data_IF_219473584224
#
_entry.id   IF_219473584224
#
_cell.length_a   1.000
_cell.length_b   1.000
_cell.length_c   1.000
_cell.angle_alpha   90.00
_cell.angle_beta   90.00
_cell.angle_gamma   90.00
#
_symmetry.space_group_name_H-M   'P 1'
#
loop_
_entity.id
_entity.type
_entity.pdbx_description
1 polymer ?
#
# COMPACT_ATOMS: atom_id res chain seq x y z
N UNK A 1 1.14 10.39 20.67
CA UNK A 1 -0.25 10.66 20.02
C UNK A 1 0.67 12.33 18.62
N UNK A 2 1.61 13.06 19.08
CA UNK A 2 2.54 14.06 17.94
C UNK A 2 3.26 13.00 16.94
N UNK A 3 3.98 11.77 17.59
CA UNK A 3 5.00 11.00 16.57
C UNK A 3 4.29 10.90 15.48
N UNK A 4 2.78 9.87 15.69
CA UNK A 4 1.73 9.63 15.05
C UNK A 4 1.43 10.53 14.12
N UNK A 5 1.32 11.66 13.89
CA UNK A 5 0.57 13.11 13.21
C UNK A 5 2.44 13.10 12.28
N UNK A 6 3.09 13.22 12.90
CA UNK A 6 4.24 13.78 12.06
C UNK A 6 4.08 12.64 11.15
N UNK A 7 4.01 11.55 11.79
CA UNK A 7 4.70 10.58 10.26
C UNK A 7 3.44 10.19 9.21
N UNK A 8 2.49 10.32 9.83
CA UNK A 8 0.99 10.29 8.97
C UNK A 8 1.51 11.72 7.92
N UNK A 9 1.91 12.86 8.09
CA UNK A 9 2.58 13.82 7.72
C UNK A 9 3.27 13.94 6.63
N UNK A 10 4.40 12.70 6.30
CA UNK A 10 5.75 12.27 5.60
C UNK A 10 4.58 11.70 4.75
N UNK A 11 3.84 10.53 4.94
CA UNK A 11 3.52 9.50 4.14
C UNK A 11 2.22 10.41 2.93
N UNK A 12 2.14 11.44 3.91
CA UNK A 12 0.85 12.13 2.50
C UNK A 12 1.81 12.79 1.65
N UNK A 13 2.65 13.65 2.12
CA UNK A 13 3.68 13.61 1.00
C UNK A 13 4.38 13.50 0.24
N UNK A 14 4.60 12.12 0.43
CA UNK A 14 5.11 10.80 -0.41
C UNK A 14 4.30 11.14 -1.42
N UNK A 15 2.94 10.70 -1.00
CA UNK A 15 1.87 10.04 -1.83
C UNK A 15 1.69 11.54 -2.52
N UNK A 16 1.80 12.43 -2.38
CA UNK A 16 0.95 14.00 -2.93
C UNK A 16 2.62 14.21 -4.18
N UNK A 17 3.52 13.74 -3.57
CA UNK A 17 4.41 13.86 -4.58
C UNK A 17 6.03 12.83 -4.62
N UNK A 18 5.42 11.70 -5.23
CA UNK A 18 6.40 10.83 -5.27
C UNK A 18 7.67 11.21 -6.43
N UNK A 19 7.89 11.88 -7.12
CA UNK A 19 9.10 12.15 -7.28
C UNK A 19 10.00 13.52 -6.85
N UNK A 20 9.45 13.60 -5.59
CA UNK A 20 10.63 13.83 -5.00
C UNK A 20 11.50 12.99 -3.94
N UNK A 21 10.76 11.78 -3.83
CA UNK A 21 11.33 11.17 -2.85
C UNK A 21 12.36 9.59 -3.97
N UNK A 22 11.65 9.08 -5.24
CA UNK A 22 12.14 8.77 -6.44
C UNK A 22 12.25 8.92 -7.39
N UNK A 23 13.51 8.93 -7.87
CA UNK A 23 13.65 9.29 -9.53
C UNK A 23 12.90 8.66 -10.36
N UNK A 24 12.36 9.64 -11.76
CA UNK A 24 11.45 9.41 -12.52
C UNK A 24 11.87 7.60 -12.82
N UNK A 25 12.91 7.27 -13.03
CA UNK A 25 13.13 5.79 -13.89
C UNK A 25 13.22 4.83 -12.63
N UNK A 26 13.01 5.07 -11.32
CA UNK A 26 13.00 4.15 -10.46
C UNK A 26 11.63 3.85 -10.16
N UNK A 27 10.68 5.05 -10.35
CA UNK A 27 9.37 4.88 -10.90
C UNK A 27 9.08 4.01 -12.14
N UNK A 28 9.29 4.45 -12.99
CA UNK A 28 8.76 3.81 -14.44
C UNK A 28 9.25 2.30 -13.98
N UNK A 29 10.67 2.22 -13.55
CA UNK A 29 11.09 0.46 -13.66
C UNK A 29 10.11 -0.07 -12.81
N UNK A 30 9.59 0.30 -11.42
CA UNK A 30 8.75 -0.11 -10.46
C UNK A 30 7.35 -0.10 -10.93
N UNK A 31 6.78 0.43 -12.07
CA UNK A 31 5.84 0.22 -12.62
C UNK A 31 5.41 -0.91 -13.39
N UNK A 32 7.15 -0.91 -14.46
CA UNK A 32 7.31 -1.77 -15.63
C UNK A 32 7.20 -3.47 -14.83
N UNK A 33 7.92 -3.26 -14.21
CA UNK A 33 8.04 -4.64 -13.12
C UNK A 33 6.64 -5.26 -12.62
N UNK A 34 5.78 -4.16 -12.51
CA UNK A 34 4.80 -4.13 -11.21
C UNK A 34 3.85 -5.26 -12.84
N UNK A 35 3.90 -4.04 -13.73
CA UNK A 35 2.88 -5.30 -15.06
C UNK A 35 3.14 -6.37 -15.43
N UNK A 36 4.26 -6.37 -15.45
CA UNK A 36 5.55 -8.13 -15.83
C UNK A 36 4.90 -8.98 -14.81
N UNK A 37 4.69 -8.86 -13.38
CA UNK A 37 4.47 -10.19 -12.40
C UNK A 37 3.04 -10.04 -12.14
N UNK A 38 2.29 -9.08 -12.44
CA UNK A 38 0.62 -8.66 -12.05
C UNK A 38 0.12 -9.98 -13.07
N UNK A 39 -0.37 -11.38 -12.53
CA UNK A 39 -1.14 -12.09 -12.74
C UNK A 39 -2.45 -12.25 -12.33
N UNK A 40 -3.12 -11.77 -11.82
CA UNK A 40 -3.97 -11.01 -11.18
C UNK A 40 -4.68 -11.71 -9.75
N UNK A 41 -3.61 -12.21 -8.94
CA UNK A 41 -3.62 -13.01 -7.81
C UNK A 41 -2.78 -12.00 -7.23
N UNK A 42 -3.27 -11.38 -6.29
CA UNK A 42 -2.42 -10.76 -5.28
C UNK A 42 -1.15 -11.05 -4.94
N UNK A 43 -1.35 -12.11 -4.19
CA UNK A 43 -0.32 -12.86 -3.46
C UNK A 43 0.77 -13.30 -3.89
N UNK A 44 0.58 -14.09 -5.28
CA UNK A 44 1.61 -14.14 -6.51
C UNK A 44 1.80 -13.29 -7.00
N UNK A 45 1.41 -12.12 -7.55
CA UNK A 45 1.73 -10.96 -8.13
C UNK A 45 2.74 -10.37 -6.90
N UNK A 46 2.18 -10.06 -5.77
CA UNK A 46 3.26 -9.39 -4.69
C UNK A 46 4.92 -10.73 -4.46
N UNK A 47 5.17 -12.04 -4.55
CA UNK A 47 6.03 -13.37 -4.39
C UNK A 47 7.02 -12.64 -5.82
N UNK A 48 6.18 -13.17 -6.84
CA UNK A 48 7.19 -12.83 -7.91
C UNK A 48 7.26 -10.80 -8.37
N UNK A 49 7.28 -10.08 -7.83
CA UNK A 49 7.25 -8.86 -8.16
C UNK A 49 8.50 -8.35 -6.85
N UNK A 50 8.05 -8.99 -5.95
CA UNK A 50 9.29 -8.89 -4.85
C UNK A 50 10.59 -9.60 -4.93
N UNK A 51 10.77 -11.14 -6.02
CA UNK A 51 11.46 -11.52 -6.58
C UNK A 51 12.23 -10.66 -7.57
N UNK A 52 11.43 -10.20 -8.68
CA UNK A 52 11.71 -9.25 -9.69
C UNK A 52 12.49 -8.34 -9.35
N UNK A 53 12.34 -7.75 -8.32
CA UNK A 53 12.46 -6.15 -8.11
C UNK A 53 14.11 -6.26 -6.82
N UNK A 54 13.76 -7.26 -6.30
CA UNK A 54 15.07 -7.61 -5.40
C UNK A 54 16.50 -7.98 -6.79
N UNK A 55 16.39 -8.47 -7.45
CA UNK A 55 17.11 -8.51 -8.85
C UNK A 55 17.47 -7.60 -9.97
N UNK A 56 16.48 -6.47 -9.49
CA UNK A 56 16.68 -5.10 -10.35
C UNK A 56 17.55 -3.90 -9.99
N UNK A 57 19.12 -4.37 -10.71
CA UNK A 57 19.82 -3.14 -10.20
C UNK A 57 19.41 -1.67 -9.92
N UNK A 58 18.55 -1.58 -10.80
CA UNK A 58 17.82 0.01 -11.04
C UNK A 58 17.17 0.31 -9.75
N UNK A 59 16.15 -0.79 -9.55
CA UNK A 59 15.34 -0.73 -8.28
C UNK A 59 16.08 -0.55 -6.64
N UNK A 60 17.32 -1.43 -6.92
CA UNK A 60 18.28 -1.95 -5.81
C UNK A 60 19.28 -0.85 -5.90
N UNK A 61 19.79 0.19 -6.60
CA UNK A 61 20.65 1.31 -6.57
C UNK A 61 20.34 2.78 -5.72
N UNK A 62 18.99 2.70 -5.64
CA UNK A 62 18.59 3.83 -4.59
C UNK A 62 19.84 3.93 -3.22
N UNK A 63 20.63 4.54 -3.09
CA UNK A 63 22.01 4.61 -2.70
C UNK A 63 21.55 5.22 -1.20
N UNK A 64 21.83 5.47 -0.19
CA UNK A 64 21.79 5.87 1.44
C UNK A 64 21.14 5.33 2.07
N UNK A 65 21.40 4.91 3.13
CA UNK A 65 21.16 4.51 4.31
C UNK A 65 19.20 3.79 4.39
N UNK A 66 19.02 3.81 3.15
CA UNK A 66 17.51 2.62 3.46
C UNK A 66 17.20 1.64 2.90
N UNK A 67 17.14 1.14 3.79
CA UNK A 67 16.84 -0.43 2.80
C UNK A 67 16.14 -0.44 1.76
N UNK A 68 16.52 -0.22 0.27
CA UNK A 68 15.64 -0.24 -0.36
C UNK A 68 14.54 -1.64 -0.49
N UNK A 69 14.59 -3.21 -0.24
CA UNK A 69 13.70 -3.97 -0.07
C UNK A 69 12.22 -3.10 0.64
N UNK A 70 12.43 -2.24 1.45
CA UNK A 70 11.66 -2.10 2.40
C UNK A 70 11.17 -0.98 2.16
N UNK A 71 11.43 0.34 0.94
CA UNK A 71 11.39 0.94 -0.10
C UNK A 71 10.23 0.28 -1.03
N UNK A 72 10.41 -0.65 -1.90
CA UNK A 72 9.79 -1.56 -2.94
C UNK A 72 9.22 -2.18 -2.09
N UNK A 73 9.27 -2.95 -0.62
CA UNK A 73 8.08 -3.35 -0.27
C UNK A 73 6.57 -2.27 0.22
N UNK A 74 6.81 -1.18 0.57
CA UNK A 74 5.78 -0.34 0.64
C UNK A 74 5.51 0.18 -0.35
N UNK A 75 6.09 0.11 -1.57
CA UNK A 75 5.60 0.75 -2.74
C UNK A 75 4.69 -0.25 -3.25
N UNK A 76 4.54 -1.50 -2.97
CA UNK A 76 4.04 -2.66 -3.23
C UNK A 76 2.49 -2.44 -2.65
N UNK A 77 2.81 -2.61 -1.24
CA UNK A 77 1.88 -2.71 -0.25
C UNK A 77 0.77 -1.28 -0.41
N UNK A 78 1.26 -0.10 -0.97
CA UNK A 78 0.87 0.76 -1.43
C UNK A 78 0.14 0.53 -2.21
N UNK A 79 0.13 0.28 -3.34
CA UNK A 79 -0.10 -0.51 -5.00
C UNK A 79 -1.20 -1.13 -4.86
N UNK A 80 -0.95 -2.52 -3.93
CA UNK A 80 -2.08 -3.25 -3.69
C UNK A 80 -2.98 -3.12 -3.04
N UNK A 81 -3.12 -2.27 -2.21
CA UNK A 81 -3.95 -2.24 -1.14
C UNK A 81 -5.21 -0.62 -1.65
N UNK A 82 -4.33 -0.25 -2.36
CA UNK A 82 -5.19 1.20 -2.97
C UNK A 82 -6.29 -0.09 -4.29
N UNK A 83 -5.46 -0.74 -4.84
CA UNK A 83 -6.39 -1.88 -6.12
C UNK A 83 -7.23 -2.78 -5.17
N UNK A 84 -7.10 -2.77 -4.32
CA UNK A 84 -7.87 -3.68 -3.11
C UNK A 84 -9.37 -2.88 -3.00
N UNK A 85 -9.20 -1.59 -2.30
CA UNK A 85 -9.86 -1.33 -2.04
C UNK A 85 -11.42 -0.87 -2.38
N UNK A 86 -11.29 -0.61 -3.84
CA UNK A 86 -12.72 -0.89 -4.62
C UNK A 86 -13.35 -2.30 -4.49
N UNK A 87 -12.42 -3.45 -4.39
CA UNK A 87 -13.22 -5.06 -4.08
C UNK A 87 -13.61 -4.51 -2.73
N UNK A 88 -13.02 -4.23 -1.86
CA UNK A 88 -13.67 -4.50 -0.36
C UNK A 88 -14.45 -3.88 -0.33
N UNK A 89 -14.92 -2.29 -0.74
CA UNK A 89 -16.22 -1.50 -0.53
C UNK A 89 -17.05 -1.72 -1.69
N UNK A 90 -17.00 -2.86 -2.62
CA UNK A 90 -17.98 -3.39 -2.81
C UNK A 90 -18.29 -4.85 -2.91
N UNK A 91 -17.85 -5.71 -1.59
CA UNK A 91 -17.90 -6.42 -1.49
C UNK A 91 -18.83 -6.04 -0.10
N UNK A 92 -18.43 -5.24 0.86
CA UNK A 92 -19.18 -4.80 1.90
C UNK A 92 -20.57 -4.51 1.71
N UNK A 93 -20.90 -3.22 0.47
CA UNK A 93 -22.07 -2.83 -0.13
C UNK A 93 -22.59 -3.84 -0.23
N UNK A 94 -22.60 -4.78 -1.41
CA UNK A 94 -23.39 -6.25 -1.47
C UNK A 94 -24.16 -6.99 -0.31
N UNK A 95 -22.94 -6.74 0.72
CA UNK A 95 -23.36 -7.56 2.00
C UNK A 95 -24.36 -6.75 3.02
N UNK A 96 -24.02 -5.46 2.77
CA UNK A 96 -25.00 -4.49 4.22
C UNK A 96 -26.08 -3.70 3.27
N UNK A 97 -25.90 -3.88 2.22
CA UNK A 97 -27.14 -2.60 1.46
C UNK A 97 -27.65 -3.64 0.41
N UNK A 98 -29.09 -2.95 0.14
CA UNK A 98 -29.84 -3.76 -0.88
C UNK A 98 -31.34 -3.80 -0.35
N UNK A 99 -31.99 -4.34 -0.76
CA UNK A 99 -33.84 -4.76 -0.52
C UNK A 99 -33.65 -5.99 0.33
N UNK A 100 -32.71 -6.91 0.13
CA UNK A 100 -32.32 -8.12 0.79
C UNK A 100 -31.30 -8.46 1.51
N UNK A 101 -30.49 -7.55 2.19
CA UNK A 101 -29.26 -7.63 2.99
C UNK A 101 -28.80 -9.08 3.51
N UNK A 102 -27.82 -9.42 3.53
CA UNK A 102 -26.84 -10.83 4.16
C UNK A 102 -27.09 -10.68 5.28
N UNK A 103 -26.35 -9.49 5.36
CA UNK A 103 -26.17 -8.60 6.94
C UNK A 103 -26.66 -7.83 7.67
N UNK A 104 -27.45 -7.76 8.46
CA UNK A 104 -28.50 -6.22 9.64
C UNK A 104 -27.85 -6.26 10.46
N UNK A 105 -28.10 -5.19 11.05
CA UNK A 105 -28.35 -5.13 12.48
C UNK A 105 -26.78 -4.26 12.73
N UNK A 106 -26.19 -4.62 14.51
CA UNK A 106 -25.07 -4.29 14.76
C UNK A 106 -23.72 -5.10 13.83
N UNK A 107 -23.83 -5.69 13.12
CA UNK A 107 -22.77 -6.89 12.28
C UNK A 107 -23.20 -5.49 11.06
N UNK A 108 -23.72 -4.93 10.53
CA UNK A 108 -23.71 -4.51 9.19
C UNK A 108 -23.06 -3.14 9.48
N UNK A 109 -23.03 -2.53 10.91
CA UNK A 109 -22.39 -1.75 11.28
C UNK A 109 -20.64 -1.66 11.48
N UNK A 110 -20.93 -2.93 11.78
CA UNK A 110 -18.81 -3.09 11.90
C UNK A 110 -18.60 -3.67 10.30
N UNK A 111 -19.28 -4.35 10.11
CA UNK A 111 -18.83 -4.75 8.22
C UNK A 111 -18.42 -3.03 7.63
N UNK A 112 -19.42 -2.56 7.32
CA UNK A 112 -19.07 -0.56 7.43
C UNK A 112 -17.66 -0.34 7.81
N UNK A 113 -17.59 -0.44 8.85
CA UNK A 113 -16.18 0.25 9.28
C UNK A 113 -14.79 -0.48 9.22
N UNK A 114 -15.19 -1.79 8.18
CA UNK A 114 -13.85 -2.34 7.24
C UNK A 114 -12.88 -1.45 5.94
N UNK A 115 -13.91 -1.51 5.37
CA UNK A 115 -13.00 0.28 4.47
C UNK A 115 -12.22 1.24 4.89
N UNK A 116 -13.03 1.43 6.08
CA UNK A 116 -12.57 2.71 7.47
C UNK A 116 -11.20 2.21 7.67
N UNK A 117 -11.34 1.36 8.67
CA UNK A 117 -9.92 0.06 8.91
C UNK A 117 -8.85 -0.16 8.01
N UNK A 118 -9.34 -0.74 6.61
CA UNK A 118 -8.40 -0.76 5.83
C UNK A 118 -7.79 0.78 5.57
N UNK A 119 -8.16 1.55 5.16
CA UNK A 119 -7.53 3.08 4.60
C UNK A 119 -6.84 3.27 5.86
N UNK A 120 -6.65 3.33 7.04
CA UNK A 120 -6.48 3.73 8.12
C UNK A 120 -5.29 2.73 8.56
N UNK A 121 -5.07 1.43 8.09
CA UNK A 121 -4.05 0.33 7.87
C UNK A 121 -2.90 0.82 6.76
N UNK A 122 -3.77 1.01 5.60
CA UNK A 122 -2.88 1.61 4.78
C UNK A 122 -1.99 2.68 4.95
N UNK A 123 -2.63 3.72 5.83
CA UNK A 123 -1.57 4.89 5.96
C UNK A 123 -0.80 4.53 7.32
N UNK A 124 -1.05 3.70 8.28
CA UNK A 124 -0.36 3.37 9.37
C UNK A 124 0.91 3.01 8.94
N UNK A 125 0.69 1.53 8.24
CA UNK A 125 2.24 0.65 7.70
C UNK A 125 3.09 1.46 7.06
N UNK A 126 3.29 2.30 5.86
CA UNK A 126 4.08 3.69 5.62
C UNK A 126 4.28 4.29 6.25
N UNK A 127 3.64 5.02 7.22
CA UNK A 127 4.07 5.67 8.55
C UNK A 127 4.90 5.06 9.60
N UNK A 128 4.57 3.75 10.17
CA UNK A 128 5.71 3.46 11.04
C UNK A 128 6.69 2.57 10.32
N UNK A 129 6.80 2.31 8.63
CA UNK A 129 7.74 1.54 8.57
C UNK A 129 9.34 2.91 8.45
N UNK A 130 8.60 4.11 7.85
CA UNK A 130 9.03 5.81 7.64
C UNK A 130 9.73 6.07 8.96
N UNK A 131 8.88 6.12 10.02
CA UNK A 131 9.18 6.27 11.36
C UNK A 131 10.74 5.40 12.04
N UNK A 132 10.89 4.07 11.67
CA UNK A 132 11.69 2.91 11.74
C UNK A 132 12.95 3.43 11.23
N UNK A 133 12.80 4.09 9.82
CA UNK A 133 13.73 4.35 9.14
C UNK A 133 14.25 5.62 9.73
N UNK A 134 13.83 6.77 10.01
CA UNK A 134 14.42 7.78 10.61
C UNK A 134 15.22 7.96 12.06
N UNK A 135 14.82 6.65 12.56
CA UNK A 135 15.19 6.70 14.37
C UNK A 135 16.19 6.06 14.29
N UNK A 136 16.84 4.70 13.09
CA UNK A 136 18.01 4.05 12.69
C UNK A 136 18.96 5.28 11.89
#
# INVERSE_FOLDING_TARGET
MLERLKVSGVALKVVRNPTKYFSQEVIAEGVKVFWQTWDGRIISSAKRFVEVAKSNPKLVKGEGALNIGVLIGLFIFILIGIVLLPVITSQVSTLTSGTSPSVTGTNATLLNLVPLFYILVLIIVPAVVAYKIYKE
#
